data_IF_334806421522
#
_entry.id   IF_334806421522
#
_cell.length_a   1.000
_cell.length_b   1.000
_cell.length_c   1.000
_cell.angle_alpha   90.00
_cell.angle_beta   90.00
_cell.angle_gamma   90.00
#
_symmetry.space_group_name_H-M   'P 1'
#
loop_
_entity.id
_entity.type
_entity.pdbx_description
1 polymer ?
#
# COMPACT_ATOMS: atom_id res chain seq x y z
N UNK A 1 15.88 -7.23 -26.02
CA UNK A 1 15.68 -7.58 -24.31
C UNK A 1 16.68 -7.58 -22.88
N UNK A 2 16.74 -6.37 -22.89
CA UNK A 2 18.34 -6.17 -21.67
C UNK A 2 18.27 -4.76 -20.96
N UNK A 3 16.65 -4.30 -20.51
CA UNK A 3 16.72 -3.21 -19.94
C UNK A 3 16.27 -3.59 -18.13
N UNK A 4 16.63 -4.90 -17.54
CA UNK A 4 16.48 -5.57 -16.16
C UNK A 4 17.90 -5.62 -15.34
N UNK A 5 19.06 -5.11 -15.83
CA UNK A 5 20.20 -5.50 -15.81
C UNK A 5 20.47 -4.67 -14.62
N UNK A 6 19.85 -3.67 -14.08
CA UNK A 6 20.80 -3.15 -12.74
C UNK A 6 19.36 -2.18 -11.95
N UNK A 7 18.52 -2.99 -11.39
CA UNK A 7 17.57 -2.64 -10.67
C UNK A 7 18.71 -2.45 -9.54
N UNK A 8 18.05 -1.47 -8.63
CA UNK A 8 18.90 -0.60 -7.72
C UNK A 8 18.98 -1.95 -6.29
N UNK A 9 19.49 -2.04 -5.53
CA UNK A 9 18.73 -2.85 -4.57
C UNK A 9 17.61 -1.95 -3.69
N UNK A 10 17.80 -1.14 -3.41
CA UNK A 10 16.47 0.27 -3.03
C UNK A 10 14.99 0.06 -3.66
N UNK A 11 15.28 -0.28 -5.30
CA UNK A 11 14.38 0.48 -5.74
C UNK A 11 13.59 -1.46 -5.79
N UNK A 12 14.44 -2.76 -5.78
CA UNK A 12 13.89 -3.57 -5.42
C UNK A 12 13.26 -3.79 -4.08
N UNK A 13 13.58 -3.23 -2.93
CA UNK A 13 12.71 -2.96 -1.71
C UNK A 13 11.36 -1.98 -1.84
N UNK A 14 11.22 -0.82 -2.66
CA UNK A 14 10.50 -0.19 -2.90
C UNK A 14 9.54 -0.89 -3.87
N UNK A 15 10.05 -1.72 -4.53
CA UNK A 15 8.64 -2.78 -5.47
C UNK A 15 7.86 -3.65 -4.54
N UNK A 16 9.26 -4.19 -3.46
CA UNK A 16 8.43 -5.56 -2.84
C UNK A 16 7.03 -4.45 -1.67
N UNK A 17 7.77 -3.31 -1.19
CA UNK A 17 7.06 -2.73 -0.30
C UNK A 17 5.36 -1.91 -1.22
N UNK A 18 5.32 -1.67 -1.89
CA UNK A 18 3.87 -1.03 -2.58
C UNK A 18 3.81 -2.43 -3.21
N UNK A 19 4.21 -3.65 -3.82
CA UNK A 19 3.28 -4.70 -4.07
C UNK A 19 2.72 -5.18 -2.61
N UNK A 20 3.18 -5.18 -1.80
CA UNK A 20 2.47 -5.47 -0.59
C UNK A 20 1.59 -4.67 0.26
N UNK A 21 1.69 -3.46 -0.12
CA UNK A 21 0.74 -2.28 0.53
C UNK A 21 -0.67 -3.00 -0.75
N UNK A 22 -0.32 -3.23 -1.89
CA UNK A 22 -1.01 -3.26 -2.83
C UNK A 22 -2.18 -4.57 -2.93
N UNK A 23 -1.49 -5.83 -2.41
CA UNK A 23 -2.02 -6.86 -1.88
C UNK A 23 -2.81 -6.92 -0.95
N UNK A 24 -2.64 -6.07 0.17
CA UNK A 24 -3.46 -5.97 1.30
C UNK A 24 -4.54 -5.55 1.60
N UNK A 25 -4.33 -4.54 0.47
CA UNK A 25 -5.83 -3.06 -0.09
C UNK A 25 -6.61 -4.02 -0.70
N UNK A 26 -5.67 -4.78 -1.93
CA UNK A 26 -7.23 -6.06 -2.46
C UNK A 26 -7.60 -6.78 -1.67
N UNK A 27 -7.05 -7.28 -0.45
CA UNK A 27 -7.37 -8.66 0.08
C UNK A 27 -8.51 -7.97 1.55
N UNK A 28 -8.02 -6.94 1.89
CA UNK A 28 -9.07 -5.97 2.65
C UNK A 28 -10.23 -5.29 1.87
N UNK A 29 -10.17 -5.13 0.60
CA UNK A 29 -10.95 -4.48 -0.56
C UNK A 29 -12.72 -5.67 -0.51
N UNK A 30 -11.88 -6.86 -0.46
CA UNK A 30 -12.53 -8.06 -1.18
C UNK A 30 -13.54 -8.34 0.20
N UNK A 31 -12.70 -8.20 1.45
CA UNK A 31 -13.37 -8.69 2.86
C UNK A 31 -14.84 -7.26 3.38
N UNK A 32 -14.08 -5.93 2.70
CA UNK A 32 -15.70 -4.82 2.46
C UNK A 32 -16.26 -4.87 1.70
N UNK A 33 -16.30 -5.99 0.74
CA UNK A 33 -17.50 -5.68 -0.39
C UNK A 33 -18.01 -6.80 0.14
N UNK A 34 -17.75 -8.30 1.01
CA UNK A 34 -18.35 -9.37 1.16
C UNK A 34 -19.24 -9.05 2.78
N UNK A 35 -18.85 -7.80 2.97
CA UNK A 35 -19.76 -7.51 4.23
C UNK A 35 -21.08 -6.67 4.04
N UNK A 36 -22.05 -8.14 3.93
CA UNK A 36 -23.21 -7.44 3.81
C UNK A 36 -24.16 -6.34 4.72
N UNK A 37 -23.78 -6.19 6.10
CA UNK A 37 -23.97 -5.38 7.02
C UNK A 37 -24.02 -4.15 6.48
N UNK A 38 -22.54 -4.02 5.65
CA UNK A 38 -22.46 -2.26 5.02
C UNK A 38 -22.61 -2.54 4.04
N UNK A 39 -22.63 -3.37 3.02
CA UNK A 39 -23.37 -2.83 1.70
C UNK A 39 -24.32 -4.47 1.63
N UNK A 40 -25.41 -3.87 0.78
CA UNK A 40 -26.16 -4.81 -0.01
C UNK A 40 -25.18 -5.37 -1.04
N UNK A 41 -25.70 -6.98 -1.11
CA UNK A 41 -24.73 -7.74 -2.04
C UNK A 41 -24.96 -7.44 -3.50
N UNK A 42 -25.93 -6.72 -3.82
CA UNK A 42 -26.08 -5.70 -5.25
C UNK A 42 -24.84 -4.29 -5.25
N UNK A 43 -24.00 -4.00 -4.46
CA UNK A 43 -23.42 -2.94 -3.94
C UNK A 43 -22.16 -3.38 -3.92
N UNK A 44 -21.51 -5.12 -4.20
CA UNK A 44 -20.39 -5.29 -3.65
C UNK A 44 -19.22 -4.39 -4.32
N UNK A 45 -19.47 -4.36 -5.81
CA UNK A 45 -18.17 -3.61 -6.31
C UNK A 45 -17.84 -2.40 -5.60
N UNK A 46 -18.97 -1.82 -5.41
CA UNK A 46 -19.24 -0.46 -4.96
C UNK A 46 -17.96 -0.60 -3.11
N UNK A 47 -18.20 -1.65 -2.54
CA UNK A 47 -17.69 -2.13 -1.32
C UNK A 47 -16.42 -1.88 -1.27
N UNK A 48 -16.10 -2.97 -2.29
CA UNK A 48 -14.52 -3.67 -3.07
C UNK A 48 -14.05 -2.32 -3.22
N UNK A 49 -14.44 -1.58 -4.02
CA UNK A 49 -13.56 -0.12 -4.45
C UNK A 49 -13.07 0.86 -3.53
N UNK A 50 -14.31 1.20 -2.78
CA UNK A 50 -14.23 1.87 -1.24
C UNK A 50 -12.95 1.21 -0.36
N UNK A 51 -13.34 0.19 -0.04
CA UNK A 51 -12.96 -0.44 0.68
C UNK A 51 -11.03 -0.79 0.53
N UNK A 52 -10.50 -1.10 -0.85
CA UNK A 52 -9.39 -0.97 -1.20
C UNK A 52 -8.71 -0.04 -1.37
N UNK A 53 -9.55 1.35 -2.17
CA UNK A 53 -8.76 2.74 -2.18
C UNK A 53 -8.64 2.82 -0.95
N UNK A 54 -9.62 3.05 0.11
CA UNK A 54 -8.96 3.56 1.84
C UNK A 54 -7.92 2.22 2.63
N UNK A 55 -7.85 1.38 2.15
CA UNK A 55 -6.64 0.51 2.30
C UNK A 55 -5.69 1.04 2.01
N UNK A 56 -5.18 1.16 0.58
CA UNK A 56 -4.14 1.80 0.02
C UNK A 56 -4.25 3.14 0.48
N UNK A 57 -4.72 3.89 0.84
CA UNK A 57 -4.51 5.36 1.27
C UNK A 57 -3.69 5.39 2.58
N UNK A 58 -4.30 4.85 3.63
CA UNK A 58 -3.96 4.52 4.88
C UNK A 58 -2.72 3.40 4.52
N UNK A 59 -2.14 2.59 4.27
CA UNK A 59 -1.42 1.95 4.16
C UNK A 59 -0.06 3.09 3.74
N UNK A 60 0.13 3.88 2.43
CA UNK A 60 0.67 4.67 2.14
C UNK A 60 0.79 5.82 2.85
N UNK A 61 0.34 6.27 3.55
CA UNK A 61 0.04 7.22 4.45
C UNK A 61 1.59 7.10 5.87
N UNK A 62 1.14 5.82 6.11
CA UNK A 62 1.57 5.18 7.06
C UNK A 62 3.26 4.89 6.79
N UNK A 63 3.49 4.17 5.51
CA UNK A 63 4.77 4.34 4.99
C UNK A 63 5.30 5.66 4.99
N UNK A 64 4.44 6.09 4.12
CA UNK A 64 5.29 8.12 3.86
C UNK A 64 5.97 9.05 5.57
N UNK A 65 4.72 8.13 6.22
CA UNK A 65 5.46 9.07 7.80
C UNK A 65 6.54 8.36 8.17
N UNK A 66 6.25 7.12 8.45
CA UNK A 66 7.65 6.46 8.64
C UNK A 66 8.54 6.67 7.73
N UNK A 67 8.84 6.68 6.76
CA UNK A 67 9.93 7.30 5.83
C UNK A 67 10.64 8.42 6.21
N UNK A 68 9.76 9.54 6.33
CA UNK A 68 9.92 10.33 6.76
C UNK A 68 10.49 11.26 8.23
N UNK A 69 9.92 10.07 9.38
CA UNK A 69 11.10 10.35 10.62
C UNK A 69 12.18 10.07 10.40
N UNK A 70 12.15 8.56 9.79
CA UNK A 70 13.41 7.41 9.27
C UNK A 70 14.53 8.49 8.56
N UNK A 71 14.39 9.14 7.79
CA UNK A 71 15.29 10.02 6.97
C UNK A 71 15.15 11.13 7.93
N UNK A 72 14.49 12.27 8.30
CA UNK A 72 14.67 13.22 9.45
C UNK A 72 16.16 12.43 10.54
N UNK A 73 15.60 11.17 11.19
CA UNK A 73 16.33 10.74 12.33
C UNK A 73 17.84 10.18 11.76
N UNK A 74 17.84 9.72 10.57
CA UNK A 74 19.37 9.67 9.75
C UNK A 74 20.18 10.92 9.85
N UNK A 75 19.32 12.21 9.16
CA UNK A 75 19.34 13.37 8.41
C UNK A 75 20.54 13.98 10.37
N UNK A 76 19.99 13.68 11.23
CA UNK A 76 20.37 14.65 12.64
C UNK A 76 21.46 13.38 13.41
N UNK A 77 22.02 12.25 12.80
CA UNK A 77 22.84 11.64 13.48
C UNK A 77 24.44 11.58 12.41
N UNK A 78 24.27 12.36 11.43
CA UNK A 78 25.10 12.59 10.78
C UNK A 78 25.45 13.98 10.84
N UNK A 79 25.30 14.71 11.91
CA UNK A 79 25.64 16.15 12.81
C UNK A 79 26.32 15.44 13.97
#
# INVERSE_FOLDING_TARGET
MVALKEISKQDKLQFIIISSIISVSILSGIFVGLNEDWFISRNFTAGYMAGSLMTVIVLFSIYRSIAFFFEKKNNHNEQ
#
